data_IF_882945659818
#
_entry.id   IF_882945659818
#
_cell.length_a   1.000
_cell.length_b   1.000
_cell.length_c   1.000
_cell.angle_alpha   90.00
_cell.angle_beta   90.00
_cell.angle_gamma   90.00
#
_symmetry.space_group_name_H-M   'P 1'
#
loop_
_entity.id
_entity.type
_entity.pdbx_description
1 polymer ?
#
# COMPACT_ATOMS: atom_id res chain seq x y z
N UNK A 1 -14.60 -1.18 -0.55
CA UNK A 1 -13.75 -0.55 -1.14
C UNK A 1 -13.27 -1.58 -2.52
N UNK A 2 -12.71 -0.91 -4.07
CA UNK A 2 -11.88 -1.44 -4.95
C UNK A 2 -10.42 -1.51 -4.96
N UNK A 3 -9.94 -2.48 -5.41
CA UNK A 3 -8.45 -2.99 -5.31
C UNK A 3 -7.37 -1.71 -5.85
N UNK A 4 -8.33 -0.77 -7.08
CA UNK A 4 -7.81 0.55 -7.35
C UNK A 4 -7.98 1.84 -6.27
N UNK A 5 -9.11 1.28 -5.43
CA UNK A 5 -9.40 2.60 -4.51
C UNK A 5 -8.17 2.49 -3.50
N UNK A 6 -8.12 0.91 -2.63
CA UNK A 6 -7.11 0.54 -1.69
C UNK A 6 -5.89 1.12 -2.25
N UNK A 7 -5.25 0.90 -2.99
CA UNK A 7 -3.79 0.93 -3.93
C UNK A 7 -3.56 2.44 -4.27
N UNK A 8 -4.85 3.41 -4.68
CA UNK A 8 -4.62 4.87 -4.41
C UNK A 8 -4.70 5.23 -3.32
N UNK A 9 -5.48 4.89 -2.28
CA UNK A 9 -5.16 5.58 -0.62
C UNK A 9 -3.84 5.16 -0.30
N UNK A 10 -2.95 3.78 -0.25
CA UNK A 10 -1.58 3.85 0.03
C UNK A 10 -0.93 4.34 -0.46
N UNK A 11 -1.14 4.59 -2.02
CA UNK A 11 -0.44 5.83 -2.58
C UNK A 11 -0.31 7.05 -2.10
N UNK A 12 -1.46 7.65 -2.04
CA UNK A 12 -2.02 9.04 -1.11
C UNK A 12 -1.29 9.41 -0.28
N UNK A 13 -1.43 7.99 0.68
CA UNK A 13 -0.96 8.09 2.37
C UNK A 13 0.26 8.09 2.29
N UNK A 14 1.37 7.60 1.32
CA UNK A 14 2.64 7.78 1.39
C UNK A 14 3.06 9.42 1.05
N UNK A 15 2.48 9.34 0.19
CA UNK A 15 2.68 11.33 -0.64
C UNK A 15 2.08 12.49 0.32
N UNK A 16 1.30 12.20 1.04
CA UNK A 16 0.46 13.46 1.93
C UNK A 16 1.69 13.62 3.35
N UNK A 17 2.32 12.32 3.65
CA UNK A 17 3.36 11.77 4.79
C UNK A 17 4.43 12.00 4.60
N UNK A 18 4.94 13.02 3.40
CA UNK A 18 6.22 12.97 3.01
C UNK A 18 7.14 11.67 2.84
N UNK A 19 6.91 10.49 2.31
CA UNK A 19 7.45 9.60 2.74
C UNK A 19 8.06 9.17 0.92
N UNK A 20 9.60 9.04 1.79
CA UNK A 20 10.13 8.87 0.46
C UNK A 20 9.70 7.42 -0.42
N UNK A 21 9.42 7.32 -1.33
CA UNK A 21 9.12 5.74 -2.08
C UNK A 21 10.33 4.96 -2.38
N UNK A 22 11.63 5.91 -2.45
CA UNK A 22 13.20 4.88 -2.56
C UNK A 22 13.10 4.81 -1.27
N UNK A 23 12.90 4.94 -0.62
CA UNK A 23 13.02 4.40 0.90
C UNK A 23 12.40 3.05 1.05
N UNK A 24 11.29 3.39 0.91
CA UNK A 24 9.64 2.12 0.71
C UNK A 24 10.99 0.93 0.68
N UNK A 25 10.80 1.27 -1.04
CA UNK A 25 11.74 0.30 -2.25
C UNK A 25 12.64 -0.24 -1.26
N UNK A 26 13.63 0.50 -1.05
CA UNK A 26 14.75 -0.19 -0.11
C UNK A 26 14.38 -1.14 1.02
N UNK A 27 13.55 -0.73 2.02
CA UNK A 27 12.99 -1.65 3.48
C UNK A 27 12.66 -2.25 2.61
N UNK A 28 11.81 -2.54 1.35
CA UNK A 28 11.20 -3.56 1.15
C UNK A 28 12.23 -4.67 0.61
N UNK A 29 13.61 -4.36 0.30
CA UNK A 29 14.11 -5.07 -0.67
C UNK A 29 14.03 -5.43 -1.80
N UNK A 30 13.27 -4.18 -2.52
CA UNK A 30 13.13 -4.39 -3.85
C UNK A 30 13.26 -3.29 -4.54
N UNK A 31 13.39 -2.95 -6.23
CA UNK A 31 13.56 -1.98 -7.03
C UNK A 31 12.37 -0.70 -6.42
N UNK A 32 12.97 0.56 -7.27
CA UNK A 32 11.61 1.84 -7.13
C UNK A 32 10.68 1.60 -8.34
N UNK A 33 11.11 0.66 -9.08
CA UNK A 33 10.19 0.13 -10.25
C UNK A 33 9.03 -0.63 -10.02
N UNK A 34 10.14 -1.78 -9.10
CA UNK A 34 9.36 -2.75 -8.32
C UNK A 34 8.23 -2.43 -7.55
N UNK A 35 7.96 -1.41 -6.86
CA UNK A 35 6.98 -0.68 -5.79
C UNK A 35 6.30 0.02 -6.72
N UNK A 36 6.25 0.96 -7.43
CA UNK A 36 5.38 0.66 -8.63
C UNK A 36 4.45 0.54 -9.43
N UNK A 37 5.33 -0.63 -10.12
CA UNK A 37 4.61 -2.19 -10.24
C UNK A 37 3.68 -2.43 -9.17
N UNK A 38 4.22 -2.76 -7.90
CA UNK A 38 3.25 -3.50 -7.17
C UNK A 38 2.31 -2.72 -6.77
N UNK A 39 2.03 -0.74 -6.40
CA UNK A 39 1.67 -0.06 -6.41
C UNK A 39 0.23 0.08 -7.28
N UNK A 40 0.64 0.20 -8.73
CA UNK A 40 -0.09 -0.68 -10.11
C UNK A 40 -0.80 -1.97 -10.54
N UNK A 41 -0.54 -2.93 -9.40
CA UNK A 41 -1.30 -4.13 -9.91
C UNK A 41 -2.26 -4.18 -10.12
N UNK A 42 -2.78 -5.27 -11.13
CA UNK A 42 -4.03 -5.03 -11.33
C UNK A 42 -5.17 -6.02 -10.23
N UNK A 43 -4.86 -6.30 -9.41
CA UNK A 43 -5.50 -7.30 -8.26
C UNK A 43 -4.46 -6.72 -6.67
N UNK A 44 -4.45 -5.28 -6.87
CA UNK A 44 -3.64 -5.34 -5.20
C UNK A 44 -4.77 -5.72 -3.95
N UNK A 45 -3.97 -6.38 -3.28
CA UNK A 45 -4.67 -6.77 -2.03
C UNK A 45 -4.44 -5.82 -0.78
N UNK A 46 -5.19 -6.41 0.12
CA UNK A 46 -4.60 -6.09 1.53
C UNK A 46 -3.21 -6.40 1.65
N UNK A 47 -2.94 -7.14 1.60
CA UNK A 47 -1.58 -7.79 1.94
C UNK A 47 -0.34 -7.25 1.61
N UNK A 48 -0.91 -6.88 -0.38
CA UNK A 48 -0.02 -5.11 -0.95
C UNK A 48 0.36 -4.53 0.03
N UNK A 49 -0.82 -3.51 0.79
CA UNK A 49 -0.98 -2.31 1.02
C UNK A 49 -0.30 -2.68 2.74
N UNK A 50 -0.26 -3.95 3.27
CA UNK A 50 0.09 -3.96 4.70
C UNK A 50 1.46 -4.29 4.48
N UNK A 51 1.91 -5.02 3.67
CA UNK A 51 3.50 -5.44 3.35
C UNK A 51 4.23 -3.77 3.17
N UNK A 52 3.85 -2.82 2.28
CA UNK A 52 3.92 -1.58 2.72
C UNK A 52 3.94 -0.72 3.48
N UNK A 53 2.93 -0.28 4.36
CA UNK A 53 2.71 0.58 5.27
C UNK A 53 3.15 0.15 6.50
N UNK A 54 3.10 -1.59 6.71
CA UNK A 54 4.18 -2.06 7.67
C UNK A 54 5.36 -1.36 8.10
N UNK A 55 5.96 -1.03 6.93
CA UNK A 55 7.74 -0.47 6.99
C UNK A 55 7.75 0.93 7.63
N UNK A 56 6.42 1.51 7.96
CA UNK A 56 5.91 3.29 8.65
C UNK A 56 5.01 2.53 9.55
N UNK A 57 4.78 1.50 9.86
CA UNK A 57 4.27 1.82 11.28
C UNK A 57 2.86 1.85 11.27
N UNK A 58 2.06 1.49 10.20
CA UNK A 58 0.47 1.17 10.01
C UNK A 58 0.27 0.10 9.09
N UNK A 59 -1.51 -0.15 8.61
CA UNK A 59 -1.71 -1.04 8.17
C UNK A 59 -3.45 -0.33 7.84
N UNK A 60 -3.47 -1.09 6.87
CA UNK A 60 -4.96 -1.36 6.37
C UNK A 60 -5.76 -2.67 7.14
N UNK A 61 -6.80 -2.10 8.38
CA UNK A 61 -7.45 -2.93 9.20
C UNK A 61 -9.14 -2.83 8.66
N UNK A 62 -9.69 -3.88 8.15
CA UNK A 62 -11.11 -3.87 7.82
C UNK A 62 -11.76 -4.99 8.52
N UNK A 63 -12.47 -4.72 9.61
CA UNK A 63 -13.16 -5.79 10.16
C UNK A 63 -14.88 -4.85 10.50
N UNK A 64 -15.49 -5.50 8.56
CA UNK A 64 -16.65 -5.58 8.54
C UNK A 64 -17.54 -6.44 8.46
N UNK A 65 -18.47 -6.37 9.69
CA UNK A 65 -19.51 -7.77 9.55
C UNK A 65 -20.32 -6.52 9.39
N UNK A 66 -21.15 -7.21 7.76
CA UNK A 66 -22.66 -6.42 7.64
C UNK A 66 -23.81 -7.17 7.88
N UNK A 67 -24.49 -6.70 8.63
CA UNK A 67 -26.20 -7.66 8.93
C UNK A 67 -27.04 -7.45 7.60
N UNK A 68 -27.45 -8.53 7.37
CA UNK A 68 -28.65 -8.57 5.98
C UNK A 68 -29.93 -7.82 7.13
#
# INVERSE_FOLDING_TARGET
>A
MTNKELSNLVNTYIINNGINKVFLAEKLGISRQALDKLLNKKQFSLDDANRILNIIGYEVSEVLIKKV
#
